data_IF_901674094504
#
_entry.id   IF_901674094504
#
_cell.length_a   1.000
_cell.length_b   1.000
_cell.length_c   1.000
_cell.angle_alpha   90.00
_cell.angle_beta   90.00
_cell.angle_gamma   90.00
#
_symmetry.space_group_name_H-M   'P 1'
#
loop_
_entity.id
_entity.type
_entity.pdbx_description
1 polymer ?
#
# COMPACT_ATOMS: atom_id res chain seq x y z
N UNK A 1 -19.68 14.07 -6.10
CA UNK A 1 -19.12 13.50 -4.92
C UNK A 1 -18.07 12.83 -5.44
N UNK A 2 -16.51 13.05 -5.10
CA UNK A 2 -15.67 12.29 -5.14
C UNK A 2 -15.21 11.68 -4.20
N UNK A 3 -14.51 10.46 -4.37
CA UNK A 3 -14.22 9.56 -2.63
C UNK A 3 -12.87 9.68 -3.37
N UNK A 4 -11.88 9.64 -2.07
CA UNK A 4 -10.80 9.58 -2.64
C UNK A 4 -10.08 8.27 -1.29
N UNK A 5 -9.34 7.11 -2.06
CA UNK A 5 -8.89 5.98 -1.04
C UNK A 5 -7.81 6.58 -0.39
N UNK A 6 -7.83 6.24 0.52
CA UNK A 6 -6.30 6.50 1.18
C UNK A 6 -5.86 5.19 2.00
N UNK A 7 -4.26 4.96 1.70
CA UNK A 7 -4.26 3.95 2.26
C UNK A 7 -3.21 4.26 3.53
N UNK A 8 -3.36 3.90 4.67
CA UNK A 8 -2.34 4.18 5.49
C UNK A 8 -0.90 3.05 5.47
N UNK A 9 0.26 3.12 5.53
CA UNK A 9 1.33 2.34 5.45
C UNK A 9 2.78 2.62 6.20
N UNK A 10 2.55 1.81 7.36
CA UNK A 10 3.43 2.24 8.57
C UNK A 10 4.09 0.38 8.89
N UNK A 11 5.89 0.58 8.86
CA UNK A 11 6.29 -0.56 8.97
C UNK A 11 6.32 -0.97 10.81
N UNK A 12 5.88 -0.35 11.74
CA UNK A 12 5.81 -0.38 13.36
C UNK A 12 4.51 -1.17 13.26
N UNK A 13 4.66 -2.91 12.61
CA UNK A 13 3.06 -3.18 13.07
C UNK A 13 3.79 -4.61 13.80
N UNK A 14 3.37 -4.73 15.12
CA UNK A 14 3.66 -5.56 15.97
C UNK A 14 3.12 -6.98 15.98
N UNK A 15 1.75 -7.17 15.58
CA UNK A 15 1.60 -8.78 14.86
C UNK A 15 2.10 -9.15 13.77
N UNK A 16 2.59 -8.56 12.59
CA UNK A 16 3.16 -8.87 11.50
C UNK A 16 4.42 -8.08 11.32
N UNK A 17 5.16 -8.29 11.83
CA UNK A 17 6.77 -7.01 11.59
C UNK A 17 6.80 -7.18 9.98
N UNK A 18 7.09 -6.01 9.55
CA UNK A 18 7.21 -5.48 8.56
C UNK A 18 6.13 -5.74 7.44
N UNK A 19 5.09 -5.61 7.96
CA UNK A 19 3.41 -6.24 6.77
C UNK A 19 3.49 -5.85 5.66
N UNK A 20 3.55 -4.28 5.41
CA UNK A 20 3.43 -3.19 3.91
C UNK A 20 4.51 -4.28 3.01
N UNK A 21 5.79 -4.69 3.77
CA UNK A 21 6.90 -4.66 2.65
C UNK A 21 6.75 -6.44 2.86
N UNK A 22 5.69 -6.97 3.45
CA UNK A 22 6.09 -8.74 3.57
C UNK A 22 5.79 -9.12 2.35
N UNK A 23 6.32 -10.24 1.63
CA UNK A 23 6.20 -10.77 0.36
C UNK A 23 4.88 -12.33 -0.10
N UNK A 24 4.02 -11.57 -0.50
CA UNK A 24 2.73 -12.27 -0.75
C UNK A 24 3.01 -12.69 -2.59
N UNK A 25 3.54 -13.61 -2.71
CA UNK A 25 3.20 -14.54 -3.94
C UNK A 25 4.02 -13.41 -4.92
N UNK A 26 5.37 -13.24 -4.60
CA UNK A 26 6.55 -12.34 -5.37
C UNK A 26 6.23 -10.91 -5.60
N UNK A 27 5.26 -10.50 -4.35
CA UNK A 27 4.40 -9.04 -4.34
C UNK A 27 4.82 -8.81 -2.97
N UNK A 28 4.91 -7.53 -2.74
CA UNK A 28 4.60 -6.78 -1.68
C UNK A 28 3.62 -6.44 -1.10
N UNK A 29 3.28 -7.23 -0.15
CA UNK A 29 1.72 -6.90 0.51
C UNK A 29 0.61 -5.48 0.42
N UNK A 30 1.58 -4.55 0.38
CA UNK A 30 0.99 -3.22 -0.23
C UNK A 30 0.45 -2.82 -1.43
N UNK A 31 1.51 -3.94 -2.10
CA UNK A 31 0.78 -3.64 -3.64
C UNK A 31 -0.44 -4.30 -4.11
N UNK A 32 -0.93 -5.42 -3.12
CA UNK A 32 -2.25 -6.22 -3.36
C UNK A 32 -3.04 -5.38 -2.73
N UNK A 33 -2.89 -4.55 -1.64
CA UNK A 33 -3.94 -3.23 -1.25
C UNK A 33 -3.90 -2.23 -2.65
N UNK A 34 -3.00 -2.08 -2.69
CA UNK A 34 -3.20 -0.73 -3.83
C UNK A 34 -4.04 -1.07 -5.08
N UNK A 35 -3.69 -2.48 -5.64
CA UNK A 35 -4.51 -3.19 -6.51
C UNK A 35 -5.68 -2.85 -6.35
N UNK A 36 -6.45 -3.65 -5.32
CA UNK A 36 -7.63 -3.76 -4.71
C UNK A 36 -8.55 -1.90 -4.75
N UNK A 37 -7.37 -1.40 -4.13
CA UNK A 37 -8.21 0.09 -4.02
C UNK A 37 -8.23 0.42 -5.26
N UNK A 38 -7.58 0.24 -6.45
CA UNK A 38 -8.09 0.97 -7.72
C UNK A 38 -9.07 -0.33 -8.39
N UNK A 39 -9.15 -1.17 -8.06
CA UNK A 39 -10.04 -2.18 -8.70
C UNK A 39 -11.58 -1.84 -8.31
N UNK A 40 -11.77 -1.06 -7.16
CA UNK A 40 -12.58 -0.58 -6.40
C UNK A 40 -13.67 0.65 -7.37
N UNK A 41 -12.63 1.29 -8.05
CA UNK A 41 -13.12 2.01 -9.05
C UNK A 41 -14.23 3.56 -8.19
N UNK A 42 -13.53 4.14 -6.78
CA UNK A 42 -14.09 5.09 -6.24
C UNK A 42 -13.66 5.93 -6.13
N UNK A 43 -12.60 6.23 -7.22
CA UNK A 43 -11.96 7.39 -6.99
C UNK A 43 -10.20 7.96 -7.00
N UNK A 44 -9.19 8.50 -6.84
CA UNK A 44 -7.79 8.13 -6.71
C UNK A 44 -7.65 7.74 -5.52
N UNK A 45 -6.43 7.04 -5.91
CA UNK A 45 -5.81 6.43 -4.83
C UNK A 45 -4.63 6.49 -3.63
N UNK A 46 -4.08 7.28 -2.62
CA UNK A 46 -3.37 7.61 -2.27
C UNK A 46 -2.80 6.46 -0.91
N UNK A 47 -1.28 6.49 -0.69
CA UNK A 47 0.12 5.87 0.34
C UNK A 47 -0.02 6.90 0.71
N UNK A 48 -0.28 7.19 2.14
CA UNK A 48 0.52 7.86 3.31
C UNK A 48 1.17 7.17 4.06
N UNK A 49 2.80 7.12 4.18
CA UNK A 49 3.95 6.31 4.54
C UNK A 49 4.70 7.34 5.29
N UNK A 50 5.32 6.72 6.07
CA UNK A 50 6.57 7.45 6.57
C UNK A 50 7.91 7.01 6.58
N UNK A 51 7.64 6.13 5.78
CA UNK A 51 9.31 5.15 5.34
C UNK A 51 9.38 4.93 3.90
N UNK A 52 10.29 5.13 3.29
CA UNK A 52 10.89 5.26 1.67
C UNK A 52 11.11 4.08 1.38
N UNK A 53 11.04 3.09 1.94
CA UNK A 53 11.03 1.47 1.37
C UNK A 53 9.95 1.17 1.02
N UNK A 54 8.28 1.55 1.72
CA UNK A 54 7.18 1.51 0.97
C UNK A 54 6.89 1.53 -0.05
N UNK A 55 7.27 2.90 0.16
CA UNK A 55 7.42 3.85 -1.85
C UNK A 55 8.27 2.90 -2.77
N UNK A 56 9.41 2.82 -2.37
CA UNK A 56 9.99 1.71 -3.56
C UNK A 56 9.36 0.25 -3.89
N UNK A 57 9.01 -0.08 -2.74
CA UNK A 57 8.38 -1.28 -3.12
C UNK A 57 7.12 -1.05 -3.98
N UNK A 58 6.42 -0.10 -4.17
CA UNK A 58 5.21 0.44 -4.97
C UNK A 58 5.84 0.61 -6.67
N UNK A 59 7.07 0.99 -7.01
CA UNK A 59 7.32 1.12 -8.20
C UNK A 59 7.53 2.68 -8.08
N UNK A 60 8.77 3.24 -9.03
CA UNK A 60 8.32 4.26 -9.57
C UNK A 60 7.79 4.67 -10.97
N UNK A 61 6.66 4.73 -11.16
CA UNK A 61 6.30 4.65 -12.51
C UNK A 61 5.17 5.52 -12.83
#
# INVERSE_FOLDING_TARGET
MTFIVLVPARLASTRLPNKPLADIAGRPMIAHVVERALAAELGPVAVATDDRRIVEALGSS
#
